data_IF_097355100626
#
_entry.id   IF_097355100626
#
_cell.length_a   1.000
_cell.length_b   1.000
_cell.length_c   1.000
_cell.angle_alpha   90.00
_cell.angle_beta   90.00
_cell.angle_gamma   90.00
#
_symmetry.space_group_name_H-M   'P 1'
#
loop_
_entity.id
_entity.type
_entity.pdbx_description
1 polymer ?
#
# COMPACT_ATOMS: atom_id res chain seq x y z
N UNK A 1 47.73 -1.00 -7.06
CA UNK A 1 47.86 -1.15 -5.79
C UNK A 1 46.58 -0.03 -5.36
N UNK A 2 45.97 -0.30 -4.36
CA UNK A 2 45.82 1.02 -3.62
C UNK A 2 46.44 1.67 -2.99
N UNK A 3 47.78 1.14 -2.58
CA UNK A 3 48.72 2.24 -2.48
C UNK A 3 49.31 3.29 -3.46
N UNK A 4 48.46 3.34 -4.47
CA UNK A 4 48.24 4.48 -4.62
C UNK A 4 47.32 5.98 -4.60
N UNK A 5 46.79 5.63 -3.89
CA UNK A 5 45.79 6.69 -3.17
C UNK A 5 46.92 7.16 -1.70
N UNK A 6 47.17 8.53 -2.22
CA UNK A 6 48.17 8.86 -0.84
C UNK A 6 46.64 9.46 -0.05
N UNK A 7 46.67 9.28 1.42
CA UNK A 7 45.62 9.59 2.66
C UNK A 7 45.43 10.37 2.89
N UNK A 8 46.85 11.18 2.49
CA UNK A 8 46.96 12.50 2.74
C UNK A 8 46.98 13.67 1.89
N UNK A 9 47.02 12.92 0.71
CA UNK A 9 46.25 14.28 -0.94
C UNK A 9 45.17 13.14 -1.64
N UNK A 10 44.00 12.46 -0.68
CA UNK A 10 43.05 11.34 -1.55
C UNK A 10 42.81 12.41 -3.41
N UNK A 11 42.36 13.65 -2.99
CA UNK A 11 42.03 14.22 -4.26
C UNK A 11 43.00 14.71 -5.03
N UNK A 12 44.65 14.57 -4.83
CA UNK A 12 45.35 14.74 -6.12
C UNK A 12 46.14 13.30 -6.41
N UNK A 13 45.51 12.22 -5.78
CA UNK A 13 45.98 10.84 -6.22
C UNK A 13 44.88 9.76 -6.80
N UNK A 14 43.69 10.51 -6.64
CA UNK A 14 42.46 9.54 -6.72
C UNK A 14 42.15 8.84 -8.41
N UNK A 15 42.54 10.17 -9.06
CA UNK A 15 43.19 9.58 -10.78
C UNK A 15 43.60 8.65 -11.27
N UNK A 16 45.28 8.50 -10.25
CA UNK A 16 46.41 7.25 -11.00
C UNK A 16 45.92 5.97 -9.89
N UNK A 17 44.74 6.38 -8.96
CA UNK A 17 43.97 4.86 -7.83
C UNK A 17 43.68 4.63 -9.07
N UNK A 18 41.85 5.15 -9.65
CA UNK A 18 41.26 5.08 -10.78
C UNK A 18 41.54 4.47 -12.36
N UNK A 19 42.76 4.53 -12.74
CA UNK A 19 43.28 4.26 -13.56
C UNK A 19 44.04 3.02 -13.22
N UNK A 20 44.74 2.11 -12.55
CA UNK A 20 45.06 0.78 -12.17
C UNK A 20 43.71 0.60 -11.90
N UNK A 21 42.42 0.62 -11.51
CA UNK A 21 41.28 -0.04 -11.58
C UNK A 21 40.52 -0.04 -12.43
N UNK A 22 41.02 0.36 -13.62
CA UNK A 22 40.23 0.45 -14.94
C UNK A 22 39.89 -0.80 -15.74
N UNK A 23 40.95 -1.43 -15.72
CA UNK A 23 40.91 -2.96 -16.12
C UNK A 23 40.09 -3.49 -15.53
N UNK A 24 40.43 -3.94 -14.14
CA UNK A 24 39.28 -4.95 -13.58
C UNK A 24 37.65 -4.49 -13.53
N UNK A 25 37.55 -3.04 -13.23
CA UNK A 25 36.42 -2.68 -13.45
C UNK A 25 35.64 -2.43 -14.74
N UNK A 26 35.80 -2.80 -15.39
CA UNK A 26 35.38 -2.77 -16.99
C UNK A 26 35.31 -4.00 -17.35
N UNK A 27 36.08 -5.01 -16.30
CA UNK A 27 35.21 -6.73 -17.20
C UNK A 27 33.91 -6.58 -16.80
N UNK A 28 33.51 -7.41 -17.88
CA UNK A 28 32.08 -7.78 -18.43
C UNK A 28 31.35 -8.74 -17.27
N UNK A 29 30.22 -8.35 -17.03
CA UNK A 29 29.71 -9.59 -16.06
C UNK A 29 29.43 -10.93 -16.92
N UNK A 30 29.33 -11.86 -16.35
CA UNK A 30 29.10 -13.43 -17.02
C UNK A 30 27.36 -13.18 -17.68
N UNK A 31 27.58 -13.91 -18.77
CA UNK A 31 26.05 -13.86 -19.55
C UNK A 31 25.18 -14.63 -19.04
N UNK A 32 25.09 -15.46 -17.70
CA UNK A 32 24.39 -16.04 -16.87
C UNK A 32 24.06 -15.45 -15.92
N UNK A 33 24.77 -14.00 -15.05
CA UNK A 33 24.62 -13.53 -14.29
C UNK A 33 23.43 -13.09 -13.65
N UNK A 34 22.73 -13.02 -12.72
CA UNK A 34 21.40 -12.75 -11.99
C UNK A 34 21.24 -11.30 -12.63
N UNK A 35 20.44 -10.49 -13.00
CA UNK A 35 19.67 -9.53 -13.20
C UNK A 35 18.59 -8.77 -12.54
N UNK A 36 19.18 -7.14 -12.16
CA UNK A 36 18.65 -6.61 -11.03
C UNK A 36 18.03 -6.19 -11.72
N UNK A 37 16.28 -5.64 -11.70
CA UNK A 37 15.64 -4.19 -12.11
C UNK A 37 15.62 -3.55 -10.61
N UNK A 38 16.54 -2.32 -10.72
CA UNK A 38 16.21 -1.54 -9.82
C UNK A 38 15.12 -0.41 -9.60
N UNK A 39 14.63 -0.37 -8.98
CA UNK A 39 13.43 0.58 -9.00
C UNK A 39 13.38 1.92 -8.08
N UNK A 40 13.99 3.01 -8.63
CA UNK A 40 14.25 4.34 -7.45
C UNK A 40 12.92 3.95 -6.68
N UNK A 41 13.19 4.21 -5.37
CA UNK A 41 11.95 4.03 -4.37
C UNK A 41 11.98 4.53 -2.67
N UNK A 42 10.82 5.34 -2.45
CA UNK A 42 11.07 5.72 -1.18
C UNK A 42 10.08 5.50 -0.75
N UNK A 43 9.45 4.15 0.48
CA UNK A 43 8.44 3.95 1.15
C UNK A 43 8.30 5.06 2.38
N UNK A 44 7.43 5.93 2.12
CA UNK A 44 6.96 7.06 3.23
C UNK A 44 5.95 6.28 4.10
N UNK A 45 6.37 6.10 5.64
CA UNK A 45 4.85 5.68 6.48
C UNK A 45 3.84 6.91 6.27
N UNK A 46 2.86 6.68 6.01
CA UNK A 46 1.56 7.98 6.42
C UNK A 46 1.69 8.41 7.53
N UNK A 47 1.89 7.47 9.08
CA UNK A 47 2.36 7.83 10.09
C UNK A 47 2.65 6.90 11.40
N UNK A 48 3.58 6.64 11.57
CA UNK A 48 4.74 5.83 12.26
C UNK A 48 4.89 6.64 13.41
N UNK A 49 6.38 6.84 13.71
CA UNK A 49 7.01 7.79 14.63
C UNK A 49 7.17 8.79 14.35
N UNK A 50 5.83 9.56 13.94
CA UNK A 50 5.70 11.17 13.15
C UNK A 50 4.16 11.27 13.23
N UNK A 51 3.30 12.04 13.56
CA UNK A 51 1.89 12.75 13.10
C UNK A 51 1.78 12.87 11.76
N UNK A 52 0.63 12.59 10.87
CA UNK A 52 -0.01 12.86 9.83
C UNK A 52 0.92 14.17 8.96
N UNK A 53 0.42 15.39 9.61
CA UNK A 53 1.01 16.66 9.39
C UNK A 53 2.35 16.70 8.68
N UNK A 54 3.37 15.57 9.75
CA UNK A 54 5.02 15.57 9.64
C UNK A 54 4.92 15.10 8.15
N UNK A 55 4.02 14.03 7.18
CA UNK A 55 4.40 13.32 6.52
C UNK A 55 4.11 14.17 4.62
N UNK A 56 3.24 15.09 5.00
CA UNK A 56 3.30 15.98 4.25
C UNK A 56 4.68 16.51 3.89
N UNK A 57 5.10 17.11 4.61
CA UNK A 57 6.51 17.83 4.89
C UNK A 57 7.46 16.71 3.92
N UNK A 58 7.89 15.65 4.57
CA UNK A 58 8.55 14.64 4.17
C UNK A 58 8.08 14.16 2.46
N UNK A 59 6.99 13.76 2.49
CA UNK A 59 6.94 13.78 1.01
C UNK A 59 7.52 14.60 0.36
N UNK A 60 6.75 16.11 0.05
CA UNK A 60 7.47 17.14 -0.66
C UNK A 60 8.97 17.46 -0.51
N UNK A 61 9.59 16.67 0.44
CA UNK A 61 11.04 16.96 0.56
C UNK A 61 11.80 15.76 -0.60
N UNK A 62 11.03 14.77 -0.19
CA UNK A 62 11.62 13.73 -1.63
C UNK A 62 11.32 13.65 -2.75
N UNK A 63 9.76 14.15 -3.03
CA UNK A 63 9.06 14.39 -4.49
C UNK A 63 10.36 15.07 -5.09
N UNK A 64 10.42 16.75 -4.67
CA UNK A 64 11.72 17.43 -5.08
C UNK A 64 12.89 16.98 -5.19
N UNK A 65 13.56 16.49 -3.91
CA UNK A 65 14.48 15.76 -4.41
C UNK A 65 14.61 14.27 -5.62
N UNK A 66 13.95 13.66 -5.47
CA UNK A 66 13.44 13.06 -7.12
C UNK A 66 13.23 13.14 -8.21
N UNK A 67 12.69 14.55 -8.03
CA UNK A 67 12.35 15.29 -9.58
C UNK A 67 13.83 15.92 -9.74
N UNK A 68 14.52 16.09 -8.69
CA UNK A 68 16.05 17.05 -9.24
C UNK A 68 16.97 16.02 -9.93
N UNK A 69 16.86 15.01 -9.25
CA UNK A 69 17.69 13.45 -9.70
C UNK A 69 17.25 12.84 -10.84
N UNK A 70 15.96 13.27 -11.21
CA UNK A 70 15.63 12.78 -12.65
C UNK A 70 16.22 13.42 -14.03
N UNK A 71 16.16 14.98 -13.43
CA UNK A 71 16.68 16.08 -14.15
C UNK A 71 18.40 15.32 -14.61
N UNK A 72 19.37 15.12 -13.24
CA UNK A 72 20.57 14.87 -13.40
C UNK A 72 20.69 13.67 -13.69
N UNK A 73 20.04 12.33 -13.99
CA UNK A 73 20.45 11.20 -14.12
C UNK A 73 19.67 10.62 -15.48
N UNK A 74 19.29 10.66 -16.54
CA UNK A 74 18.66 10.77 -17.44
C UNK A 74 17.78 8.84 -17.37
N UNK A 75 19.16 7.76 -17.04
CA UNK A 75 18.64 6.58 -17.23
C UNK A 75 17.29 6.45 -15.51
N UNK A 76 17.53 6.93 -15.00
CA UNK A 76 16.77 6.69 -13.87
C UNK A 76 15.76 7.00 -13.89
N UNK A 77 14.86 5.79 -12.81
CA UNK A 77 13.16 5.72 -12.78
C UNK A 77 13.03 6.12 -11.20
N UNK A 78 12.06 6.51 -11.14
CA UNK A 78 11.44 6.49 -9.52
C UNK A 78 9.98 6.30 -9.13
N UNK A 79 10.05 5.22 -8.44
CA UNK A 79 8.37 4.74 -8.34
C UNK A 79 7.77 5.35 -7.06
N UNK A 80 6.17 5.74 -7.08
CA UNK A 80 6.05 6.23 -6.03
C UNK A 80 4.54 5.36 -5.41
N UNK A 81 3.35 4.78 -4.70
CA UNK A 81 2.80 3.94 -4.59
C UNK A 81 1.22 4.75 -4.13
N UNK A 82 1.71 5.36 -2.99
CA UNK A 82 0.37 5.78 -2.29
C UNK A 82 0.04 6.92 -2.86
N UNK A 83 -1.50 6.84 -3.78
CA UNK A 83 -2.33 8.41 -4.31
C UNK A 83 -2.55 9.01 -2.94
N UNK A 84 -2.72 8.91 -1.89
CA UNK A 84 -2.82 9.97 -0.90
C UNK A 84 -1.78 10.81 -0.76
N UNK A 85 -0.64 10.31 -1.06
CA UNK A 85 1.08 11.29 -0.67
C UNK A 85 0.87 12.04 -1.92
N UNK A 86 0.21 11.90 -3.46
CA UNK A 86 0.19 12.26 -4.71
C UNK A 86 -0.60 13.66 -4.42
N UNK A 87 -1.85 13.40 -3.69
CA UNK A 87 -2.89 14.37 -3.25
C UNK A 87 -2.63 14.94 -2.64
N UNK A 88 -1.61 14.92 -1.41
CA UNK A 88 -0.77 15.91 -0.75
C UNK A 88 0.13 16.56 -1.46
N UNK A 89 0.93 16.42 -2.37
CA UNK A 89 1.72 17.21 -3.25
C UNK A 89 0.73 18.07 -3.77
N UNK A 90 0.37 17.65 -4.34
CA UNK A 90 -0.93 18.36 -5.98
C UNK A 90 -1.41 19.75 -4.85
N UNK A 91 -1.76 19.80 -3.44
CA UNK A 91 -2.56 20.13 -2.74
C UNK A 91 -1.50 20.91 -1.94
N UNK A 92 -0.41 20.43 -1.40
CA UNK A 92 0.31 21.64 -0.47
C UNK A 92 1.51 21.82 -1.43
N UNK A 93 2.14 21.37 -2.60
CA UNK A 93 3.11 21.94 -3.11
C UNK A 93 3.32 21.91 -4.35
N UNK A 94 1.93 22.76 -5.11
CA UNK A 94 1.76 23.05 -6.41
C UNK A 94 2.63 23.38 -7.57
N UNK A 95 3.94 23.57 -6.77
CA UNK A 95 5.01 24.16 -7.89
C UNK A 95 6.06 22.40 -7.73
N UNK A 96 5.93 21.90 -6.91
CA UNK A 96 6.49 20.64 -6.62
C UNK A 96 5.61 19.60 -7.67
N UNK A 97 4.38 19.85 -7.33
CA UNK A 97 3.36 19.21 -8.42
C UNK A 97 3.41 18.98 -10.04
N UNK A 98 4.07 20.22 -10.20
CA UNK A 98 4.35 20.28 -11.65
C UNK A 98 5.54 19.76 -12.42
N UNK A 99 6.39 19.79 -11.54
CA UNK A 99 7.90 19.14 -11.93
C UNK A 99 7.43 17.68 -11.52
N UNK A 100 6.76 17.08 -10.83
CA UNK A 100 5.74 15.72 -10.60
C UNK A 100 5.39 14.86 -12.23
N UNK A 101 4.09 15.92 -12.10
CA UNK A 101 3.55 15.70 -13.50
C UNK A 101 4.59 15.58 -14.79
N UNK A 102 5.29 16.34 -14.96
CA UNK A 102 6.46 16.73 -15.82
C UNK A 102 7.17 15.23 -16.54
N UNK A 103 7.49 14.75 -14.88
CA UNK A 103 8.61 13.16 -15.06
C UNK A 103 7.69 11.87 -15.19
N UNK A 104 5.71 11.66 -14.63
CA UNK A 104 5.24 11.28 -15.25
C UNK A 104 4.82 10.84 -16.64
N UNK A 105 4.83 12.53 -17.09
CA UNK A 105 4.51 12.17 -18.68
C UNK A 105 5.88 12.00 -19.45
N UNK A 106 7.44 12.00 -18.85
CA UNK A 106 8.21 11.45 -19.22
C UNK A 106 8.90 9.95 -19.23
N UNK A 107 7.27 9.62 -18.59
CA UNK A 107 7.87 7.71 -17.95
C UNK A 107 8.64 7.36 -16.83
N UNK A 108 9.31 8.51 -16.33
CA UNK A 108 10.38 8.33 -15.47
C UNK A 108 10.03 8.57 -13.83
N UNK A 109 8.79 9.05 -13.21
CA UNK A 109 8.27 9.34 -12.38
C UNK A 109 7.28 8.18 -12.30
N UNK A 110 6.84 6.93 -11.70
CA UNK A 110 6.21 6.13 -12.06
C UNK A 110 4.73 5.83 -11.11
N UNK A 111 3.48 6.37 -10.90
CA UNK A 111 2.54 6.39 -10.49
C UNK A 111 2.66 4.37 -10.23
N UNK A 112 2.67 4.00 -8.87
CA UNK A 112 2.66 2.60 -8.65
C UNK A 112 1.47 1.83 -7.71
N UNK A 113 1.38 1.14 -7.70
CA UNK A 113 0.27 0.17 -6.99
C UNK A 113 -1.17 0.49 -6.96
N UNK A 114 -1.50 1.60 -7.31
CA UNK A 114 -2.92 1.56 -7.37
C UNK A 114 -3.68 1.84 -6.44
N UNK A 115 -3.35 1.95 -5.22
CA UNK A 115 -4.66 1.87 -3.95
C UNK A 115 -4.08 3.54 -3.52
N UNK A 116 -4.91 3.84 -2.46
CA UNK A 116 -5.06 5.20 -1.79
C UNK A 116 -3.96 5.28 -0.69
N UNK A 117 -3.99 4.41 -0.37
CA UNK A 117 -2.49 4.02 0.79
C UNK A 117 -2.03 2.42 0.76
N UNK A 118 -0.75 2.25 1.57
CA UNK A 118 -0.36 1.05 1.42
C UNK A 118 -0.95 0.51 2.66
N UNK A 119 -2.10 -0.37 2.74
CA UNK A 119 -3.35 -0.28 3.64
C UNK A 119 -2.60 -1.46 4.44
N UNK A 120 -2.86 -2.14 5.94
CA UNK A 120 -2.83 -2.98 6.44
C UNK A 120 -4.17 -4.10 5.09
N UNK A 121 -3.55 -5.13 5.13
CA UNK A 121 -4.72 -6.57 4.71
C UNK A 121 -5.39 -7.44 5.25
N UNK A 122 -5.66 -7.06 6.51
CA UNK A 122 -6.15 -8.24 7.84
C UNK A 122 -6.92 -7.75 8.08
N UNK A 123 -7.30 -6.33 8.69
CA UNK A 123 -8.28 -5.52 9.20
C UNK A 123 -9.12 -5.21 8.99
N UNK A 124 -9.04 -4.15 7.04
CA UNK A 124 -10.02 -3.36 6.52
C UNK A 124 -11.02 -4.57 5.99
N UNK A 125 -12.26 -4.17 5.71
CA UNK A 125 -13.60 -4.95 4.80
C UNK A 125 -13.25 -4.96 3.87
N UNK A 126 -14.05 -6.30 3.32
CA UNK A 126 -13.68 -6.20 1.48
C UNK A 126 -14.04 -5.16 1.09
N UNK A 127 -14.95 -3.88 1.39
CA UNK A 127 -15.59 -2.62 0.63
C UNK A 127 -14.81 -2.11 0.82
N UNK A 128 -13.90 -1.60 1.96
CA UNK A 128 -12.97 -1.01 2.32
C UNK A 128 -11.65 -1.38 1.15
N UNK A 129 -11.17 -2.39 1.83
CA UNK A 129 -10.28 -2.70 0.60
C UNK A 129 -10.45 -2.14 -1.21
N UNK A 130 -11.92 -2.76 -1.53
CA UNK A 130 -12.20 -2.12 -2.98
C UNK A 130 -11.59 -1.06 -2.73
N UNK A 131 -12.46 -0.12 -2.26
CA UNK A 131 -12.55 1.51 -2.25
C UNK A 131 -11.07 2.50 -1.95
N UNK A 132 -10.00 1.24 -1.43
CA UNK A 132 -8.63 1.81 -1.49
C UNK A 132 -8.09 1.59 -3.15
N UNK A 133 -8.45 0.63 -3.79
CA UNK A 133 -8.34 0.90 -5.73
C UNK A 133 -9.10 1.44 -6.26
N UNK A 134 -10.66 1.82 -5.52
CA UNK A 134 -11.16 2.52 -6.17
C UNK A 134 -10.52 4.02 -6.48
N UNK A 135 -10.50 4.27 -5.06
CA UNK A 135 -9.63 5.85 -5.21
C UNK A 135 -8.79 6.03 -5.93
N UNK A 136 -7.18 5.01 -5.18
CA UNK A 136 -6.05 5.24 -5.60
C UNK A 136 -6.28 5.15 -7.28
N UNK A 137 -7.00 4.00 -8.22
CA UNK A 137 -6.82 3.79 -9.31
C UNK A 137 -7.28 5.29 -10.05
N UNK A 138 -8.70 5.87 -9.19
CA UNK A 138 -9.19 7.28 -9.81
C UNK A 138 -8.27 8.05 -9.40
N UNK A 139 -7.80 8.23 -8.74
CA UNK A 139 -7.03 9.34 -8.66
C UNK A 139 -6.22 9.44 -9.92
N UNK A 140 -5.27 8.31 -9.77
CA UNK A 140 -4.12 8.20 -11.16
C UNK A 140 -4.56 8.26 -12.64
N UNK A 141 -6.16 7.90 -12.89
CA UNK A 141 -6.84 7.69 -13.96
C UNK A 141 -6.59 9.30 -14.57
N UNK A 142 -7.42 10.08 -13.18
CA UNK A 142 -7.57 11.51 -13.57
C UNK A 142 -6.82 12.43 -13.64
N UNK A 143 -5.60 12.21 -12.87
CA UNK A 143 -4.61 13.14 -13.06
C UNK A 143 -3.44 12.66 -14.58
N UNK A 144 -3.29 11.04 -14.18
CA UNK A 144 -2.47 11.35 -15.57
C UNK A 144 -2.65 10.45 -16.25
N UNK A 145 -4.34 10.24 -16.90
CA UNK A 145 -4.63 8.51 -17.32
C UNK A 145 -3.87 7.48 -17.73
N UNK A 146 -3.63 7.06 -16.26
CA UNK A 146 -2.57 5.87 -16.40
C UNK A 146 -3.44 5.11 -15.01
N UNK A 147 -3.89 4.01 -15.46
CA UNK A 147 -4.04 2.85 -14.84
C UNK A 147 -3.19 1.55 -14.35
N UNK A 148 -2.67 1.56 -12.88
CA UNK A 148 -1.91 0.38 -12.57
C UNK A 148 -2.75 -1.15 -12.82
N UNK A 149 -1.32 -2.09 -13.33
CA UNK A 149 -1.68 -2.82 -13.61
C UNK A 149 -1.01 -3.41 -12.12
N UNK A 150 -0.64 -3.39 -10.98
CA UNK A 150 0.08 -3.90 -9.87
C UNK A 150 -0.22 -3.35 -8.85
N UNK A 151 -0.28 -4.53 -7.74
CA UNK A 151 -0.31 -3.61 -6.26
C UNK A 151 0.99 -3.88 -5.78
N UNK A 152 1.28 -2.59 -4.85
CA UNK A 152 2.58 -2.62 -4.32
C UNK A 152 2.24 -2.66 -2.83
N UNK A 153 2.46 -3.54 -1.94
CA UNK A 153 2.77 -3.23 -0.92
C UNK A 153 3.65 -4.12 -0.10
N UNK A 154 4.75 -3.41 -0.02
CA UNK A 154 6.16 -3.70 0.00
C UNK A 154 6.00 -3.91 1.97
N UNK A 155 5.57 -3.31 3.20
CA UNK A 155 5.30 -3.47 4.18
C UNK A 155 4.42 -3.53 4.91
N UNK A 156 3.08 -4.28 4.32
CA UNK A 156 1.78 -4.63 4.98
C UNK A 156 2.54 -6.07 5.69
N UNK A 157 1.67 -6.32 6.71
CA UNK A 157 1.69 -7.13 7.85
C UNK A 157 0.92 -8.33 7.66
N UNK A 158 1.33 -9.34 6.50
CA UNK A 158 0.62 -10.02 6.20
C UNK A 158 -0.73 -9.76 5.20
N UNK A 159 -1.04 -10.79 4.23
CA UNK A 159 -1.96 -10.71 3.27
C UNK A 159 -3.58 -11.87 3.46
N UNK A 160 -4.19 -11.42 3.47
CA UNK A 160 -5.49 -11.72 3.44
C UNK A 160 -5.94 -12.83 2.42
N UNK A 161 -6.31 -14.23 2.27
CA UNK A 161 -6.34 -15.26 1.16
C UNK A 161 -7.14 -14.40 0.11
N UNK A 162 -8.24 -14.13 0.30
CA UNK A 162 -9.15 -13.25 -0.54
C UNK A 162 -8.89 -12.11 -1.32
N UNK A 163 -7.94 -11.42 -1.19
CA UNK A 163 -6.89 -10.36 -1.57
C UNK A 163 -6.50 -10.42 -3.06
N UNK A 164 -5.88 -11.77 -3.89
CA UNK A 164 -5.82 -12.06 -5.72
C UNK A 164 -7.49 -11.64 -5.89
N UNK A 165 -8.65 -11.97 -5.75
CA UNK A 165 -9.61 -11.53 -6.19
C UNK A 165 -10.28 -10.12 -5.97
N UNK A 166 -9.98 -9.39 -4.80
CA UNK A 166 -10.04 -7.87 -5.02
C UNK A 166 -8.80 -7.35 -5.99
N UNK A 167 -7.86 -7.59 -6.25
CA UNK A 167 -6.76 -6.79 -6.92
C UNK A 167 -6.72 -7.52 -8.26
N UNK A 168 -7.43 -8.57 -8.61
CA UNK A 168 -8.21 -8.84 -9.92
C UNK A 168 -9.31 -8.22 -10.58
N UNK A 169 -10.22 -7.87 -9.89
CA UNK A 169 -10.91 -7.06 -9.49
C UNK A 169 -11.24 -5.75 -9.96
N UNK A 170 -9.87 -5.40 -9.36
CA UNK A 170 -9.74 -3.74 -9.21
C UNK A 170 -9.14 -3.47 -11.19
N UNK A 171 -8.60 -4.65 -11.67
CA UNK A 171 -7.91 -4.82 -12.98
C UNK A 171 -6.29 -4.98 -12.87
N UNK A 172 -5.97 -4.96 -11.65
CA UNK A 172 -4.65 -5.75 -11.33
C UNK A 172 -4.14 -6.77 -11.58
N UNK A 173 -2.64 -7.35 -12.05
CA UNK A 173 -2.57 -8.88 -12.11
C UNK A 173 -1.20 -9.35 -11.54
N UNK A 174 -0.52 -8.35 -11.14
CA UNK A 174 0.57 -8.41 -10.33
C UNK A 174 0.69 -7.80 -8.72
N UNK A 175 1.80 -8.32 -8.06
CA UNK A 175 1.66 -8.24 -6.85
C UNK A 175 2.99 -7.87 -6.74
N UNK A 176 4.04 -6.87 -5.90
CA UNK A 176 5.08 -6.71 -5.58
C UNK A 176 4.67 -6.24 -3.79
N UNK A 177 5.85 -6.77 -2.83
CA UNK A 177 5.63 -7.49 -1.41
C UNK A 177 7.08 -7.65 -0.97
N UNK A 178 7.20 -7.06 -0.11
CA UNK A 178 9.03 -7.84 1.13
C UNK A 178 8.39 -8.23 2.22
N UNK A 179 7.48 -7.50 3.41
CA UNK A 179 7.72 -8.27 4.21
C UNK A 179 7.34 -10.13 4.91
N UNK A 180 6.79 -10.66 3.75
CA UNK A 180 6.74 -12.23 3.48
C UNK A 180 8.38 -12.44 3.89
N UNK A 181 9.39 -12.35 3.63
CA UNK A 181 10.67 -12.52 3.61
C UNK A 181 11.41 -12.27 5.32
N UNK A 182 10.59 -11.67 5.96
CA UNK A 182 11.04 -11.51 7.47
C UNK A 182 9.76 -12.95 8.25
N UNK A 183 9.22 -13.73 7.33
CA UNK A 183 8.73 -14.62 8.50
C UNK A 183 9.88 -15.44 9.50
N UNK A 184 9.43 -15.73 10.54
CA UNK A 184 10.42 -16.04 11.99
C UNK A 184 11.16 -17.66 11.64
N UNK A 185 10.12 -18.64 11.23
CA UNK A 185 10.16 -19.53 11.63
C UNK A 185 10.14 -20.00 9.98
N UNK A 186 9.21 -20.01 9.11
CA UNK A 186 9.38 -20.57 7.97
C UNK A 186 9.67 -19.48 7.06
N UNK A 187 11.03 -20.22 6.20
CA UNK A 187 11.18 -19.22 5.00
C UNK A 187 10.20 -19.82 3.75
N UNK A 188 9.56 -18.57 3.16
CA UNK A 188 9.04 -18.62 1.91
C UNK A 188 9.80 -19.54 1.09
N UNK A 189 9.08 -20.21 0.01
CA UNK A 189 9.74 -21.26 -0.51
C UNK A 189 10.26 -20.68 -1.84
N UNK A 190 9.60 -19.07 -2.46
CA UNK A 190 9.48 -18.70 -3.87
C UNK A 190 9.89 -17.28 -3.64
N UNK A 191 10.35 -16.44 -4.58
CA UNK A 191 10.89 -15.18 -4.18
C UNK A 191 9.44 -14.74 -5.69
N UNK A 192 9.65 -15.82 -6.52
CA UNK A 192 8.54 -15.10 -7.96
C UNK A 192 7.71 -16.23 -7.71
N UNK A 193 5.83 -16.52 -8.20
CA UNK A 193 5.11 -17.67 -7.83
C UNK A 193 3.56 -16.95 -8.17
N UNK A 194 2.96 -17.55 -8.68
CA UNK A 194 1.33 -17.50 -8.58
C UNK A 194 0.77 -17.37 -7.50
N UNK A 195 0.29 -16.26 -7.00
CA UNK A 195 -0.32 -16.12 -5.82
C UNK A 195 -2.31 -16.49 -6.07
N UNK A 196 -2.76 -17.37 -5.60
CA UNK A 196 -4.32 -17.77 -5.58
C UNK A 196 -4.98 -17.76 -4.64
N UNK A 197 -6.09 -17.08 -4.93
CA UNK A 197 -7.25 -16.26 -3.47
C UNK A 197 -7.76 -18.21 -3.57
N UNK A 198 -8.62 -17.90 -2.19
CA UNK A 198 -9.23 -18.68 -2.19
C UNK A 198 -10.53 -19.13 -3.25
N UNK A 199 -10.91 -17.75 -3.87
CA UNK A 199 -11.92 -18.71 -5.21
C UNK A 199 -11.40 -18.67 -6.24
N UNK A 200 -9.65 -19.52 -6.31
CA UNK A 200 -9.26 -19.59 -7.48
C UNK A 200 -8.81 -18.63 -8.20
N UNK A 201 -8.72 -17.33 -8.20
CA UNK A 201 -8.03 -16.12 -8.75
C UNK A 201 -6.65 -16.43 -8.35
N UNK A 202 -5.75 -16.35 -9.42
CA UNK A 202 -4.28 -15.84 -9.70
C UNK A 202 -4.03 -14.59 -10.01
N UNK A 203 -2.81 -14.28 -9.26
CA UNK A 203 -1.81 -13.14 -9.69
C UNK A 203 -0.63 -13.22 -8.95
N UNK A 204 -0.03 -12.66 -10.30
CA UNK A 204 1.40 -12.94 -9.98
C UNK A 204 2.03 -12.27 -9.24
N UNK A 205 2.93 -12.46 -8.21
CA UNK A 205 3.52 -11.91 -6.76
C UNK A 205 5.02 -12.20 -6.95
N UNK A 206 5.59 -11.22 -6.62
CA UNK A 206 7.28 -11.23 -6.52
C UNK A 206 7.79 -10.26 -5.18
N UNK A 207 8.74 -11.29 -4.44
CA UNK A 207 9.03 -10.53 -3.21
C UNK A 207 10.56 -10.12 -3.79
N UNK A 208 11.32 -8.71 -3.16
CA UNK A 208 12.82 -8.87 -3.89
C UNK A 208 13.47 -9.47 -2.64
N UNK A 209 14.48 -10.11 -3.44
CA UNK A 209 15.21 -11.20 -2.79
C UNK A 209 16.63 -10.62 -2.02
N UNK A 210 16.89 -9.20 -2.29
CA UNK A 210 17.54 -8.38 -1.24
C UNK A 210 16.69 -8.64 0.00
N UNK A 211 15.64 -8.97 0.15
CA UNK A 211 15.69 -8.87 2.00
C UNK A 211 14.90 -7.79 2.03
N UNK A 212 14.59 -6.62 1.66
CA UNK A 212 14.42 -5.32 1.77
C UNK A 212 13.89 -4.30 0.87
N UNK A 213 12.83 -3.09 0.95
CA UNK A 213 12.47 -2.32 -0.07
C UNK A 213 13.50 -1.06 0.21
N UNK A 214 14.38 -1.14 0.98
CA UNK A 214 15.50 0.13 1.06
C UNK A 214 16.70 -0.53 0.61
N UNK A 215 16.91 -1.06 -0.46
CA UNK A 215 18.62 -1.45 -0.88
C UNK A 215 19.28 -0.15 -1.26
N UNK A 216 20.51 -0.19 -1.23
CA UNK A 216 21.39 0.89 -0.96
C UNK A 216 22.81 0.30 -2.48
N UNK A 217 22.37 -0.51 -3.13
CA UNK A 217 22.87 -0.89 -3.98
C UNK A 217 24.45 -0.97 -3.60
N UNK A 218 24.77 -1.42 -2.51
CA UNK A 218 26.37 -2.29 -2.04
C UNK A 218 25.86 -3.40 -2.76
N UNK A 219 27.89 -3.70 -3.10
CA UNK A 219 27.75 -5.39 -3.50
C UNK A 219 27.87 -6.27 -2.70
N UNK A 220 27.60 -6.49 -1.55
CA UNK A 220 26.97 -7.18 -0.36
C UNK A 220 25.40 -7.71 -0.69
N UNK A 221 24.73 -6.20 -0.81
CA UNK A 221 23.13 -6.52 -0.88
C UNK A 221 22.61 -7.57 -2.43
N UNK A 222 23.81 -6.71 -3.51
CA UNK A 222 23.43 -7.50 -5.20
C UNK A 222 24.08 -8.69 -4.33
N UNK A 223 24.90 -8.94 -4.06
CA UNK A 223 25.44 -10.39 -3.97
C UNK A 223 24.63 -11.51 -3.13
N UNK A 224 24.08 -10.56 -2.12
CA UNK A 224 22.87 -11.54 -1.38
C UNK A 224 21.70 -11.67 -2.23
N UNK A 225 21.06 -10.86 -2.95
CA UNK A 225 19.84 -10.88 -3.66
C UNK A 225 20.29 -12.24 -4.93
N UNK A 226 21.80 -11.82 -5.52
CA UNK A 226 21.86 -13.29 -6.23
C UNK A 226 21.64 -14.37 -5.74
N UNK A 227 22.64 -14.31 -4.23
CA UNK A 227 22.42 -16.12 -3.83
C UNK A 227 21.06 -16.19 -3.39
N UNK A 228 20.28 -15.25 -2.97
CA UNK A 228 19.12 -15.55 -2.25
C UNK A 228 17.76 -15.96 -2.91
N UNK A 229 17.90 -15.07 -4.13
CA UNK A 229 16.64 -15.48 -5.22
C UNK A 229 16.28 -17.04 -4.92
N UNK A 230 15.32 -17.67 -4.67
CA UNK A 230 14.47 -19.62 -4.94
C UNK A 230 14.71 -19.73 -6.10
N UNK A 231 13.96 -19.09 -6.78
CA UNK A 231 13.65 -19.59 -8.37
C UNK A 231 14.76 -19.84 -9.31
N UNK A 232 15.82 -19.78 -8.90
CA UNK A 232 17.07 -20.30 -9.82
C UNK A 232 17.18 -21.09 -10.54
N UNK A 233 17.66 -21.07 -11.95
CA UNK A 233 17.55 -22.34 -12.47
C UNK A 233 16.63 -22.06 -13.51
N UNK A 234 15.55 -21.89 -13.46
CA UNK A 234 14.14 -21.58 -14.23
C UNK A 234 14.36 -19.94 -14.30
N UNK A 235 14.71 -19.27 -13.62
CA UNK A 235 14.25 -17.76 -13.68
C UNK A 235 15.65 -17.31 -13.50
N UNK A 236 15.66 -15.63 -13.41
CA UNK A 236 17.43 -14.76 -12.70
C UNK A 236 16.57 -13.66 -12.73
N UNK A 237 15.66 -12.61 -13.22
CA UNK A 237 15.11 -11.53 -13.12
C UNK A 237 14.94 -11.28 -11.46
N UNK A 238 15.31 -10.17 -10.76
CA UNK A 238 14.38 -9.98 -10.03
C UNK A 238 14.51 -8.23 -9.76
N UNK A 239 13.70 -7.82 -8.72
CA UNK A 239 13.67 -6.35 -8.69
C UNK A 239 14.36 -6.01 -7.55
N UNK A 240 14.97 -4.68 -7.62
CA UNK A 240 15.91 -4.02 -6.13
C UNK A 240 14.95 -2.85 -5.76
N UNK A 241 13.54 -2.60 -5.06
CA UNK A 241 13.60 -1.00 -4.42
C UNK A 241 14.75 -0.36 -3.82
N UNK A 242 15.11 0.58 -4.52
CA UNK A 242 16.66 1.43 -4.16
C UNK A 242 16.12 2.82 -3.57
N UNK A 243 16.82 2.87 -2.25
CA UNK A 243 16.19 4.51 -1.86
C UNK A 243 16.15 3.95 -0.57
N UNK A 244 16.33 5.17 0.29
CA UNK A 244 15.71 5.61 2.19
C UNK A 244 14.57 5.53 1.94
N UNK A 245 13.71 4.67 2.48
CA UNK A 245 12.10 4.78 2.78
C UNK A 245 12.15 4.70 4.68
N UNK A 246 11.27 3.83 5.13
CA UNK A 246 10.52 4.34 6.33
C UNK A 246 10.07 5.49 6.60
N UNK A 247 10.58 6.89 6.48
CA UNK A 247 10.54 7.90 6.37
C UNK A 247 10.62 9.43 5.21
N UNK A 248 11.03 8.86 4.32
CA UNK A 248 11.49 9.31 3.19
C UNK A 248 12.65 9.50 2.46
N UNK A 249 13.07 10.43 1.79
CA UNK A 249 14.70 10.28 1.76
C UNK A 249 14.82 9.75 -0.09
N UNK A 250 14.34 8.62 -0.24
CA UNK A 250 14.38 7.99 -1.55
C UNK A 250 15.82 7.73 -2.23
N UNK A 251 15.87 7.99 -3.42
CA UNK A 251 17.51 7.25 -4.31
C UNK A 251 18.59 8.69 -4.06
N UNK A 252 19.29 7.83 -3.32
CA UNK A 252 20.77 9.22 -3.83
C UNK A 252 21.67 9.44 -5.12
N UNK A 253 22.28 9.96 -5.05
CA UNK A 253 23.79 9.95 -6.22
C UNK A 253 24.44 9.12 -6.11
N UNK A 254 24.77 8.49 -5.21
CA UNK A 254 25.89 7.99 -4.57
C UNK A 254 25.10 6.04 -5.30
N UNK A 255 23.81 6.30 -4.41
CA UNK A 255 23.00 4.99 -5.08
C UNK A 255 23.01 4.90 -6.68
N UNK A 256 22.74 5.82 -7.35
CA UNK A 256 23.07 5.88 -9.03
C UNK A 256 24.36 5.45 -9.36
N UNK A 257 25.59 5.99 -9.13
CA UNK A 257 26.79 5.92 -9.20
C UNK A 257 27.11 3.99 -8.54
N UNK A 258 26.40 3.81 -7.85
CA UNK A 258 27.05 2.31 -7.73
C UNK A 258 25.88 1.47 -8.60
N UNK A 259 24.74 1.78 -8.85
CA UNK A 259 24.38 0.79 -9.72
C UNK A 259 24.86 0.93 -11.29
N UNK A 260 25.10 2.56 -11.96
CA UNK A 260 25.96 2.81 -13.04
C UNK A 260 27.29 1.53 -12.93
N UNK A 261 28.13 1.67 -11.82
CA UNK A 261 29.04 0.57 -11.51
C UNK A 261 28.57 -1.32 -12.04
N UNK A 262 27.53 -1.15 -11.39
CA UNK A 262 26.98 -2.73 -11.16
C UNK A 262 26.12 -3.11 -12.45
N UNK A 263 26.25 -2.11 -13.29
CA UNK A 263 25.48 -2.21 -14.45
C UNK A 263 26.01 -3.69 -15.58
N UNK A 264 27.04 -3.76 -15.33
CA UNK A 264 27.87 -4.89 -16.59
C UNK A 264 29.76 -5.07 -15.74
N UNK A 265 29.28 -5.35 -14.85
CA UNK A 265 30.37 -6.12 -13.37
C UNK A 265 30.80 -7.30 -13.34
N UNK A 266 32.21 -7.90 -13.43
CA UNK A 266 32.51 -9.53 -13.55
C UNK A 266 32.42 -9.52 -12.00
N UNK A 267 31.85 -10.52 -11.34
CA UNK A 267 31.06 -11.37 -10.17
C UNK A 267 30.03 -10.73 -9.44
N UNK A 268 29.63 -9.84 -10.51
CA UNK A 268 28.33 -8.97 -10.05
C UNK A 268 27.18 -9.85 -10.69
N UNK A 269 25.96 -9.29 -10.00
CA UNK A 269 24.75 -8.82 -11.06
C UNK A 269 24.61 -8.32 -11.70
N UNK A 270 23.86 -8.38 -12.90
CA UNK A 270 23.82 -7.14 -13.68
C UNK A 270 22.66 -5.97 -13.31
N UNK A 271 22.95 -5.08 -12.96
CA UNK A 271 21.81 -4.09 -12.78
C UNK A 271 21.08 -2.85 -13.94
N UNK A 272 20.22 -2.66 -13.94
CA UNK A 272 19.53 -2.03 -15.06
C UNK A 272 18.29 -1.05 -14.10
N UNK A 273 18.17 0.34 -14.18
CA UNK A 273 16.70 1.16 -13.71
C UNK A 273 15.91 0.55 -14.82
N UNK A 274 14.65 0.71 -13.89
CA UNK A 274 13.32 -0.27 -14.89
C UNK A 274 12.43 0.18 -14.32
N UNK A 275 11.32 0.48 -15.39
CA UNK A 275 9.79 0.43 -14.48
C UNK A 275 8.99 -0.71 -13.95
N UNK A 276 8.62 -0.54 -12.69
CA UNK A 276 7.96 -1.85 -11.85
C UNK A 276 7.34 -2.69 -13.47
N UNK A 277 6.46 -2.16 -14.36
CA UNK A 277 6.11 -2.80 -15.70
C UNK A 277 6.90 -3.69 -16.36
N UNK A 278 8.10 -2.63 -16.58
CA UNK A 278 9.07 -3.61 -17.41
C UNK A 278 9.84 -4.81 -16.87
N UNK A 279 9.96 -4.73 -15.52
CA UNK A 279 10.01 -6.16 -14.46
C UNK A 279 9.52 -6.64 -14.38
N UNK A 280 8.05 -6.90 -13.92
CA UNK A 280 7.13 -7.43 -14.05
C UNK A 280 6.90 -8.65 -15.51
N UNK A 281 6.65 -7.69 -16.40
CA UNK A 281 6.79 -7.93 -18.22
C UNK A 281 7.85 -9.26 -18.79
N UNK A 282 9.10 -9.00 -17.95
CA UNK A 282 10.67 -9.60 -17.96
C UNK A 282 10.41 -10.88 -17.02
N UNK A 283 10.09 -10.70 -15.88
CA UNK A 283 9.61 -11.67 -15.42
C UNK A 283 8.90 -13.05 -15.28
N UNK A 284 7.66 -12.31 -15.77
CA UNK A 284 6.74 -13.59 -16.42
C UNK A 284 7.03 -13.94 -17.56
N UNK A 285 7.71 -13.33 -18.51
CA UNK A 285 8.09 -13.45 -19.99
C UNK A 285 9.14 -14.92 -19.62
N UNK A 286 10.10 -14.90 -18.66
CA UNK A 286 11.49 -15.68 -18.46
C UNK A 286 10.43 -16.96 -17.65
N UNK A 287 9.54 -16.30 -16.70
CA UNK A 287 9.01 -17.91 -16.20
C UNK A 287 7.09 -18.12 -15.84
N UNK A 288 7.10 -18.37 -17.29
CA UNK A 288 5.57 -18.88 -17.89
C UNK A 288 4.93 -19.46 -16.77
N UNK A 289 5.91 -20.51 -16.38
CA UNK A 289 4.73 -21.66 -15.05
C UNK A 289 5.56 -21.53 -13.99
N UNK A 290 5.43 -20.48 -13.07
CA UNK A 290 5.39 -20.29 -11.34
C UNK A 290 4.85 -20.92 -10.94
N UNK A 291 6.10 -21.40 -9.81
CA UNK A 291 4.71 -22.20 -8.19
C UNK A 291 3.53 -21.44 -8.05
N UNK A 292 2.65 -22.09 -7.80
CA UNK A 292 1.26 -21.66 -7.08
C UNK A 292 1.27 -21.96 -5.58
N UNK A 293 1.04 -20.50 -4.82
CA UNK A 293 0.74 -20.62 -3.38
C UNK A 293 -0.89 -20.24 -3.30
N UNK A 294 -1.50 -21.15 -2.43
CA UNK A 294 -2.99 -21.20 -2.52
C UNK A 294 -3.34 -20.45 -1.22
N UNK A 295 -4.00 -19.56 -0.76
CA UNK A 295 -4.31 -19.02 0.91
C UNK A 295 -3.88 -17.67 1.09
N UNK A 296 -3.64 -18.09 2.39
CA UNK A 296 -3.24 -16.76 2.78
C UNK A 296 -1.52 -16.42 2.76
N UNK A 297 -1.12 -15.17 2.50
CA UNK A 297 0.36 -15.09 2.53
C UNK A 297 0.76 -14.94 4.35
N UNK A 298 0.68 -16.12 4.95
CA UNK A 298 0.76 -15.55 6.56
C UNK A 298 2.01 -14.74 7.11
N UNK A 299 2.06 -13.59 7.60
CA UNK A 299 3.63 -13.58 8.26
C UNK A 299 3.59 -13.56 9.88
N UNK A 300 4.44 -14.27 9.81
CA UNK A 300 4.86 -14.80 11.54
C UNK A 300 5.43 -14.14 12.58
N UNK A 301 5.66 -12.39 11.91
CA UNK A 301 6.46 -11.80 12.78
C UNK A 301 4.75 -10.57 12.82
N UNK A 302 5.16 -9.83 13.85
CA UNK A 302 4.31 -8.74 14.14
C UNK A 302 2.72 -9.12 14.76
N UNK A 303 2.31 -10.49 15.09
CA UNK A 303 0.99 -10.90 15.22
C UNK A 303 0.20 -10.17 16.48
N UNK A 304 1.09 -9.56 17.44
CA UNK A 304 0.43 -8.30 18.26
C UNK A 304 -0.51 -6.75 17.67
N UNK A 305 0.14 -6.81 16.57
CA UNK A 305 -0.40 -5.70 15.80
C UNK A 305 -2.05 -5.66 15.71
N UNK A 306 -2.88 -7.16 15.65
CA UNK A 306 -4.16 -7.78 15.53
C UNK A 306 -4.78 -7.24 17.29
N UNK A 307 -4.08 -7.14 18.02
CA UNK A 307 -5.36 -6.76 19.07
C UNK A 307 -4.59 -5.24 20.17
N UNK A 308 -3.81 -4.72 19.54
CA UNK A 308 -2.91 -3.63 20.01
C UNK A 308 -4.17 -2.37 19.52
N UNK A 309 -4.10 -1.45 20.27
CA UNK A 309 -4.78 -0.26 19.91
C UNK A 309 -6.31 -0.20 19.77
N UNK A 310 -7.20 -1.51 20.56
CA UNK A 310 -8.22 -1.94 20.00
C UNK A 310 -9.17 -0.29 19.98
N UNK A 311 -8.88 0.35 20.66
CA UNK A 311 -10.23 1.50 20.46
C UNK A 311 -9.58 2.00 18.77
N UNK A 312 -8.69 2.07 18.51
CA UNK A 312 -8.69 2.42 16.67
C UNK A 312 -9.27 1.64 15.88
N UNK A 313 -9.40 0.29 16.28
CA UNK A 313 -9.67 -0.97 15.47
C UNK A 313 -11.20 -0.64 15.42
N UNK A 314 -12.07 -0.57 16.60
CA UNK A 314 -12.94 -0.05 17.16
C UNK A 314 -13.89 0.85 16.09
N UNK A 315 -12.99 2.12 16.25
CA UNK A 315 -13.31 3.16 15.25
C UNK A 315 -13.31 2.75 13.53
N UNK A 316 -12.31 2.35 13.74
CA UNK A 316 -12.20 1.70 11.92
C UNK A 316 -13.56 1.33 11.60
N UNK A 317 -13.66 -0.48 12.38
CA UNK A 317 -14.71 -1.11 12.09
C UNK A 317 -16.36 -0.34 11.92
N UNK A 318 -16.14 0.29 13.23
CA UNK A 318 -17.55 1.29 13.36
C UNK A 318 -17.71 2.56 11.92
N UNK A 319 -16.80 2.76 11.21
CA UNK A 319 -16.92 3.51 10.29
C UNK A 319 -16.99 3.25 9.54
N UNK A 320 -16.28 1.91 8.77
CA UNK A 320 -16.89 1.18 7.79
C UNK A 320 -18.26 0.57 7.88
N UNK A 321 -19.07 0.34 8.87
CA UNK A 321 -20.56 0.03 8.71
C UNK A 321 -21.26 1.14 8.88
N UNK A 322 -21.18 2.45 9.58
CA UNK A 322 -21.21 3.80 9.19
C UNK A 322 -21.23 4.14 7.76
N UNK A 323 -20.50 4.11 6.75
CA UNK A 323 -20.40 4.24 5.73
C UNK A 323 -21.39 3.47 4.92
N UNK A 324 -21.47 1.93 5.23
CA UNK A 324 -21.93 1.34 4.78
C UNK A 324 -23.75 2.23 4.62
N UNK A 325 -23.84 2.46 5.64
CA UNK A 325 -25.55 2.83 6.01
C UNK A 325 -25.80 4.33 5.69
N UNK A 326 -24.88 4.90 5.47
CA UNK A 326 -24.91 6.15 4.67
C UNK A 326 -24.91 6.43 3.35
N UNK A 327 -24.26 5.73 3.35
CA UNK A 327 -24.45 5.44 0.96
C UNK A 327 -25.75 4.54 0.50
N UNK A 328 -26.10 3.70 1.83
CA UNK A 328 -27.53 2.54 1.27
C UNK A 328 -28.59 3.77 1.57
N UNK A 329 -28.68 4.65 2.30
CA UNK A 329 -29.66 5.51 2.76
C UNK A 329 -29.86 7.00 2.04
N UNK A 330 -28.47 7.47 1.86
CA UNK A 330 -28.05 8.37 1.14
C UNK A 330 -28.76 7.90 -0.44
N UNK A 331 -28.04 6.65 -1.28
CA UNK A 331 -28.44 6.53 -2.62
C UNK A 331 -30.22 6.11 -2.38
N UNK A 332 -31.10 5.82 -1.36
CA UNK A 332 -32.21 4.87 -1.22
C UNK A 332 -33.25 6.50 -1.43
N UNK A 333 -32.64 7.88 -0.70
CA UNK A 333 -33.50 8.67 -0.53
C UNK A 333 -32.87 9.55 -1.69
N UNK A 334 -31.86 9.63 -2.31
CA UNK A 334 -31.88 10.28 -3.75
C UNK A 334 -32.69 10.34 -4.68
N UNK A 335 -32.81 8.51 -5.21
CA UNK A 335 -33.80 7.76 -5.97
C UNK A 335 -35.14 8.10 -5.66
N UNK A 336 -35.63 7.87 -4.55
CA UNK A 336 -37.25 7.76 -3.88
C UNK A 336 -37.87 9.72 -3.77
N UNK A 337 -37.07 10.36 -3.28
CA UNK A 337 -37.35 11.66 -2.64
C UNK A 337 -36.36 12.61 -3.58
N UNK A 338 -35.90 12.54 -4.51
CA UNK A 338 -34.43 13.41 -5.12
C UNK A 338 -33.73 14.18 -4.14
N UNK A 339 -33.34 13.73 -3.00
CA UNK A 339 -32.31 14.46 -2.16
C UNK A 339 -31.41 14.11 -2.72
N UNK A 340 -30.18 14.85 -2.96
CA UNK A 340 -28.96 15.16 -3.79
C UNK A 340 -28.06 13.99 -2.46
N UNK A 341 -27.43 13.06 -3.68
CA UNK A 341 -26.67 12.59 -3.11
C UNK A 341 -25.54 12.77 -2.72
N UNK A 342 -25.01 12.76 -0.98
CA UNK A 342 -23.47 13.56 -0.93
C UNK A 342 -22.48 13.34 -1.76
N UNK A 343 -22.42 13.57 -2.45
CA UNK A 343 -20.90 12.66 -3.19
C UNK A 343 -19.59 12.93 -2.82
N UNK A 344 -19.32 14.76 -2.70
CA UNK A 344 -18.41 14.86 -2.20
C UNK A 344 -17.88 14.56 -0.92
N UNK A 345 -18.72 14.50 0.34
CA UNK A 345 -18.44 14.71 1.67
C UNK A 345 -18.34 13.42 1.59
N UNK A 346 -18.96 11.97 1.35
CA UNK A 346 -19.13 10.66 1.06
C UNK A 346 -17.19 10.46 0.80
N UNK A 347 -16.76 11.26 -0.71
CA UNK A 347 -15.41 10.54 -0.70
C UNK A 347 -14.67 11.38 0.11
N UNK A 348 -14.63 12.52 0.60
CA UNK A 348 -13.74 12.91 1.44
C UNK A 348 -13.59 11.92 3.00
N UNK A 349 -14.82 11.82 3.57
CA UNK A 349 -15.17 10.72 4.21
C UNK A 349 -14.61 9.37 4.19
N UNK A 350 -14.82 8.90 3.09
CA UNK A 350 -14.09 7.42 2.50
C UNK A 350 -12.27 7.87 2.39
N UNK A 351 -11.76 8.61 1.78
CA UNK A 351 -10.70 9.17 2.03
C UNK A 351 -10.01 8.85 3.19
N UNK A 352 -10.46 10.24 3.71
CA UNK A 352 -10.33 9.79 5.51
C UNK A 352 -9.88 8.31 6.19
N UNK A 353 -11.22 7.90 5.94
CA UNK A 353 -11.02 6.87 6.95
C UNK A 353 -9.95 5.37 6.45
N UNK A 354 -9.91 5.52 4.82
CA UNK A 354 -8.63 4.85 4.06
C UNK A 354 -7.33 4.85 4.45
N UNK A 355 -7.41 6.56 4.57
CA UNK A 355 -6.08 6.91 4.96
C UNK A 355 -5.50 5.92 6.75
N UNK A 356 -6.55 6.18 7.48
CA UNK A 356 -6.56 5.50 8.88
C UNK A 356 -6.34 4.29 8.47
N UNK A 357 -6.79 3.21 7.71
CA UNK A 357 -6.42 1.66 7.50
C UNK A 357 -4.65 1.60 7.34
N UNK A 358 -3.89 2.36 6.90
CA UNK A 358 -2.39 2.78 6.78
C UNK A 358 -1.98 1.38 7.55
N UNK A 359 -0.78 0.43 6.99
CA UNK A 359 -0.65 -0.68 8.02
C UNK A 359 0.30 -0.24 8.71
N UNK A 360 0.62 0.92 9.60
CA UNK A 360 0.68 1.61 10.48
C UNK A 360 -0.33 2.06 11.58
N UNK A 361 -1.13 2.47 11.05
CA UNK A 361 -2.00 3.35 11.75
C UNK A 361 -2.83 2.11 12.31
N UNK A 362 -3.49 1.35 11.42
CA UNK A 362 -4.57 0.67 11.96
C UNK A 362 -4.21 -0.72 12.80
N UNK A 363 -3.17 -1.26 12.35
CA UNK A 363 -2.06 -2.19 13.10
C UNK A 363 -2.11 -2.01 14.70
N UNK A 364 -1.81 -0.67 14.96
CA UNK A 364 -1.26 -0.13 16.04
C UNK A 364 -0.17 0.05 16.09
N UNK A 365 1.17 -0.05 15.47
CA UNK A 365 2.17 -0.15 15.49
C UNK A 365 2.84 1.70 15.12
N UNK A 366 2.05 2.58 15.41
CA UNK A 366 2.66 4.22 15.66
C UNK A 366 3.08 4.37 17.21
N UNK A 367 3.81 6.03 17.12
CA UNK A 367 3.41 6.87 18.66
C UNK A 367 2.37 6.78 19.15
N UNK A 368 1.68 7.52 19.90
CA UNK A 368 0.71 7.63 21.11
C UNK A 368 0.40 8.98 20.35
N UNK A 369 0.61 9.57 19.43
CA UNK A 369 -0.11 10.80 18.90
C UNK A 369 -0.80 10.39 18.23
N UNK A 370 -0.14 9.42 16.79
CA UNK A 370 -1.16 9.00 16.00
C UNK A 370 -2.20 8.36 16.08
N UNK A 371 -2.49 7.44 17.22
CA UNK A 371 -3.48 6.95 18.02
C UNK A 371 -4.70 7.70 18.38
N UNK A 372 -4.13 8.95 19.14
CA UNK A 372 -5.02 9.48 19.57
C UNK A 372 -5.80 10.32 18.70
N UNK A 373 -5.01 11.14 17.50
CA UNK A 373 -5.75 12.11 16.35
C UNK A 373 -6.21 10.60 15.81
N UNK A 374 -6.24 9.51 15.36
CA UNK A 374 -7.05 8.19 14.55
C UNK A 374 -8.41 8.36 15.35
N UNK A 375 -8.47 8.04 16.33
CA UNK A 375 -9.87 7.78 17.64
C UNK A 375 -9.99 9.05 17.45
N UNK A 376 -9.64 10.38 17.78
CA UNK A 376 -10.36 11.71 17.47
C UNK A 376 -11.03 11.88 15.90
N UNK A 377 -10.49 11.32 14.95
CA UNK A 377 -10.86 11.65 13.61
C UNK A 377 -12.19 10.28 13.22
N UNK A 378 -12.28 9.11 13.92
CA UNK A 378 -13.01 8.61 14.13
C UNK A 378 -14.69 8.75 14.70
N UNK A 379 -14.12 9.64 15.98
CA UNK A 379 -15.69 9.96 16.90
C UNK A 379 -16.24 11.16 15.58
N UNK A 380 -15.27 12.22 15.08
CA UNK A 380 -15.62 13.41 13.98
C UNK A 380 -16.57 12.69 12.77
N UNK A 381 -15.59 11.77 12.38
CA UNK A 381 -16.62 11.09 11.00
C UNK A 381 -17.69 10.21 11.24
N UNK A 382 -17.85 9.66 12.44
CA UNK A 382 -19.02 8.84 13.65
C UNK A 382 -20.17 9.97 13.48
N UNK A 383 -20.05 11.13 13.91
CA UNK A 383 -20.85 12.26 13.77
C UNK A 383 -21.35 12.76 12.09
N UNK A 384 -20.28 12.88 11.41
CA UNK A 384 -20.81 13.38 10.33
C UNK A 384 -21.73 11.85 9.39
N UNK A 385 -21.43 11.20 9.45
CA UNK A 385 -22.10 9.88 9.28
C UNK A 385 -23.42 9.63 9.91
N UNK A 386 -23.55 9.76 10.74
CA UNK A 386 -24.57 9.81 11.19
C UNK A 386 -25.81 10.98 10.80
N UNK A 387 -24.89 11.98 11.13
CA UNK A 387 -25.53 13.69 10.34
C UNK A 387 -26.30 13.27 8.85
N UNK A 388 -25.72 12.58 7.75
CA UNK A 388 -25.76 12.47 6.55
C UNK A 388 -27.36 11.08 6.64
N UNK A 389 -26.82 10.16 7.93
CA UNK A 389 -28.34 9.22 7.75
C UNK A 389 -29.42 9.60 8.40
N UNK A 390 -29.23 10.54 9.33
CA UNK A 390 -30.46 10.86 9.62
C UNK A 390 -31.18 11.89 8.91
N UNK A 391 -30.40 12.64 7.91
CA UNK A 391 -30.76 13.69 6.48
C UNK A 391 -31.95 12.55 5.76
N UNK A 392 -31.08 11.32 5.47
CA UNK A 392 -31.64 10.85 4.74
C UNK A 392 -33.07 9.72 5.26
N UNK A 393 -32.72 9.39 6.21
CA UNK A 393 -33.60 8.96 6.63
C UNK A 393 -35.23 9.51 7.21
N UNK A 394 -35.21 10.94 7.62
CA UNK A 394 -35.80 11.82 7.45
C UNK A 394 -36.54 11.94 6.43
N UNK A 395 -35.81 12.31 5.50
CA UNK A 395 -36.39 12.35 3.94
C UNK A 395 -37.23 11.40 3.31
N UNK A 396 -37.08 10.10 3.77
CA UNK A 396 -37.58 8.81 3.47
C UNK A 396 -38.80 8.75 4.58
N UNK A 397 -38.51 8.94 5.49
CA UNK A 397 -39.64 8.82 6.56
C UNK A 397 -41.00 9.58 6.40
N UNK A 398 -40.41 10.63 5.72
CA UNK A 398 -41.68 12.38 5.83
C UNK A 398 -41.80 12.73 6.91
N UNK A 399 -43.02 13.90 7.34
CA UNK A 399 -43.11 14.63 8.39
C UNK A 399 -43.99 13.76 9.08
N UNK A 400 -43.78 12.79 10.62
CA UNK A 400 -45.02 12.66 11.29
C UNK A 400 -44.64 12.30 12.96
N UNK A 401 -45.39 11.47 13.80
CA UNK A 401 -45.15 11.69 15.01
C UNK A 401 -44.97 10.01 15.06
N UNK A 402 -45.72 9.06 14.21
CA UNK A 402 -44.84 7.90 14.39
C UNK A 402 -43.66 7.60 14.40
N UNK A 403 -43.25 6.36 15.41
CA UNK A 403 -41.37 6.05 15.38
C UNK A 403 -41.05 5.08 14.54
N UNK A 404 -39.98 5.36 13.76
CA UNK A 404 -39.57 4.38 12.67
C UNK A 404 -38.21 3.77 13.04
N UNK A 405 -38.29 2.68 12.65
CA UNK A 405 -37.24 1.15 12.45
C UNK A 405 -36.35 1.36 11.50
N UNK A 406 -35.33 1.98 10.91
CA UNK A 406 -34.55 1.46 10.05
C UNK A 406 -33.31 0.30 10.09
N UNK A 407 -33.36 -0.64 9.28
CA UNK A 407 -32.98 -1.61 9.48
C UNK A 407 -31.56 -1.43 8.00
N UNK A 408 -30.62 -1.47 8.45
CA UNK A 408 -29.62 -1.28 6.92
C UNK A 408 -28.67 -2.73 6.65
N UNK A 409 -29.15 -4.06 6.97
CA UNK A 409 -28.54 -5.12 6.80
C UNK A 409 -29.29 -5.44 5.74
N UNK A 410 -28.27 -6.30 5.14
CA UNK A 410 -28.95 -7.09 3.71
C UNK A 410 -29.79 -8.25 4.26
N UNK A 411 -30.23 -8.69 5.83
CA UNK A 411 -30.85 -9.56 5.99
C UNK A 411 -32.29 -9.08 7.71
N UNK A 412 -33.31 -9.83 7.40
CA UNK A 412 -34.61 -9.25 8.44
C UNK A 412 -33.76 -9.44 9.49
N UNK A 413 -34.00 -8.16 10.19
CA UNK A 413 -33.66 -7.63 11.72
C UNK A 413 -34.41 -7.22 12.59
N UNK A 414 -34.90 -8.04 13.38
CA UNK A 414 -36.15 -7.77 14.86
C UNK A 414 -37.22 -7.26 14.15
N UNK A 415 -37.52 -8.00 13.38
CA UNK A 415 -38.91 -8.38 12.44
C UNK A 415 -38.74 -7.35 11.44
N UNK A 416 -37.66 -5.88 10.85
CA UNK A 416 -37.91 -5.29 10.11
C UNK A 416 -36.65 -6.08 8.58
N UNK A 417 -37.52 -6.27 7.59
CA UNK A 417 -36.84 -6.74 6.32
C UNK A 417 -35.90 -6.00 5.98
N UNK A 418 -34.76 -6.39 5.42
CA UNK A 418 -33.25 -5.91 4.68
C UNK A 418 -33.89 -4.66 3.87
N UNK A 419 -33.17 -3.66 4.45
CA UNK A 419 -32.95 -2.32 3.87
C UNK A 419 -34.65 -1.61 3.94
N UNK A 420 -35.31 -1.80 5.00
CA UNK A 420 -36.69 -1.67 5.04
C UNK A 420 -36.72 -0.77 6.34
N UNK A 421 -37.59 0.11 6.14
CA UNK A 421 -38.10 0.65 7.43
C UNK A 421 -39.73 0.72 8.07
N UNK A 422 -39.59 -0.05 9.81
CA UNK A 422 -41.21 0.02 9.64
C UNK A 422 -41.32 0.57 11.05
N UNK A 423 -42.11 0.31 11.84
CA UNK A 423 -43.06 0.72 13.19
C UNK A 423 -42.01 -0.04 13.92
N UNK A 424 -41.59 0.10 15.11
CA UNK A 424 -40.96 -0.59 16.11
C UNK A 424 -41.93 -2.24 16.59
N UNK A 425 -41.38 -2.79 16.18
CA UNK A 425 -42.19 -4.15 16.49
C UNK A 425 -42.13 -4.58 17.65
N UNK A 426 -42.60 -4.38 18.79
CA UNK A 426 -42.41 -5.07 20.24
C UNK A 426 -42.53 -6.61 20.77
N UNK A 427 -41.22 -6.90 19.93
CA UNK A 427 -41.27 -8.39 20.34
C UNK A 427 -40.75 -8.94 22.06
N UNK A 428 -41.80 -9.73 22.46
CA UNK A 428 -41.50 -9.70 23.81
C UNK A 428 -40.45 -9.63 24.79
N UNK A 429 -39.62 -8.91 25.78
CA UNK A 429 -38.67 -8.64 26.29
C UNK A 429 -38.55 -10.17 26.98
N UNK A 430 -36.86 -10.32 26.89
CA UNK A 430 -36.48 -11.87 27.35
C UNK A 430 -36.85 -11.07 29.12
N UNK A 431 -37.46 -12.44 29.57
CA UNK A 431 -38.05 -10.89 31.11
C UNK A 431 -37.42 -12.32 32.36
N UNK A 432 -36.55 -12.36 33.15
CA UNK A 432 -35.41 -12.23 33.83
C UNK A 432 -36.89 -12.82 35.34
N UNK A 433 -37.01 -14.11 35.13
CA UNK A 433 -37.95 -14.86 36.04
C UNK A 433 -36.33 -16.02 36.86
N UNK A 434 -36.89 -15.70 38.51
CA UNK A 434 -36.69 -16.24 39.68
C UNK A 434 -36.56 -17.06 39.82
N UNK A 435 -35.51 -18.57 40.16
CA UNK A 435 -35.97 -19.88 40.23
C UNK A 435 -36.36 -20.33 41.36
N UNK A 436 -36.60 -20.67 42.09
CA UNK A 436 -36.97 -21.37 43.25
C UNK A 436 -35.28 -22.47 43.43
N UNK A 437 -34.61 -21.77 44.23
CA UNK A 437 -33.37 -22.90 44.49
C UNK A 437 -32.46 -21.41 44.13
N UNK A 438 -32.52 -20.02 43.69
CA UNK A 438 -31.50 -18.93 43.28
C UNK A 438 -30.78 -19.09 42.23
N UNK A 439 -30.72 -17.44 41.34
CA UNK A 439 -30.92 -17.39 39.81
C UNK A 439 -32.07 -16.98 38.94
N UNK A 440 -31.97 -17.21 37.71
CA UNK A 440 -32.61 -16.60 37.05
C UNK A 440 -33.01 -17.10 35.99
N UNK A 441 -34.24 -17.05 35.05
CA UNK A 441 -34.54 -17.73 33.49
C UNK A 441 -34.55 -16.81 32.73
N UNK A 442 -34.26 -16.47 31.74
CA UNK A 442 -34.66 -15.99 30.87
C UNK A 442 -35.99 -16.32 29.94
#
# INVERSE_FOLDING_TARGET
>A
SLDAVDLQDVNGTAARAREQLAGVLSAPAVPSAHRISAVGHAHIDSAWLWPLRETVRKVARTTSNMTALLEDEPDFVFAMSQAQQWAWVKEHRPEVWARVKKAVADGRFVPAGGMWVESDTNMPGSEAMARQFVHGKRFFLDEFGIENDEAWLPDTFGFAAGLPQIIRAAGATRLLTQKISWSQTNKFPHHTFQWEGIDGTRIFTHFPPVDTYNCSMKGSEIAHAARNFKDKGVARHSLAPTGWGDGGGGTTREMVAKAARLRDLEGSARVVWETPRAFFDKAQAEYPEPPVWVGELYLELHRATLTSQAGTKQGNRRSEHLLREAELWAATAAVRTQLPYPYEELDRIWKTVLLHQFHDILPGSSIAWVHREARATYRRIAQELNGIIDTAQRALAGEGGTPLVFNAAPHTRAGVPAGAATTPTAEGRTHLAPREGGGHVL
#
